data_IF_421153091710
#
_entry.id   IF_421153091710
#
_cell.length_a   1.000
_cell.length_b   1.000
_cell.length_c   1.000
_cell.angle_alpha   90.00
_cell.angle_beta   90.00
_cell.angle_gamma   90.00
#
_symmetry.space_group_name_H-M   'P 1'
#
loop_
_entity.id
_entity.type
_entity.pdbx_description
1 polymer ?
#
# COMPACT_ATOMS: atom_id res chain seq x y z
N UNK A 1 16.82 -15.55 -4.84
CA UNK A 1 15.44 -14.76 -4.97
C UNK A 1 14.75 -14.13 -4.00
N UNK A 2 14.03 -13.00 -4.17
CA UNK A 2 13.76 -11.85 -3.12
C UNK A 2 12.27 -12.15 -2.98
N UNK A 3 12.08 -12.38 -1.47
CA UNK A 3 10.65 -12.78 -1.38
C UNK A 3 10.34 -11.94 -0.81
N UNK A 4 10.23 -10.28 -0.65
CA UNK A 4 10.10 -9.39 0.06
C UNK A 4 8.38 -9.17 -0.40
N UNK A 5 7.75 -9.11 0.75
CA UNK A 5 6.19 -8.82 0.11
C UNK A 5 5.88 -7.22 0.33
N UNK A 6 4.82 -6.81 0.00
CA UNK A 6 4.70 -4.90 -0.69
C UNK A 6 3.54 -4.92 -1.02
N UNK A 7 2.86 -4.03 -0.81
CA UNK A 7 1.48 -2.84 -0.91
C UNK A 7 1.57 -1.94 -1.60
N UNK A 8 0.81 -0.91 -1.91
CA UNK A 8 0.61 0.63 -1.90
C UNK A 8 0.84 1.23 -0.48
N UNK A 9 1.91 2.48 -0.73
CA UNK A 9 1.90 3.23 0.18
C UNK A 9 0.48 3.61 0.57
N UNK A 10 -0.16 3.98 -0.34
CA UNK A 10 -1.69 4.96 0.13
C UNK A 10 -2.20 4.16 0.99
N UNK A 11 -2.13 2.85 0.95
CA UNK A 11 -3.18 2.45 1.86
C UNK A 11 -2.54 2.69 3.23
N UNK A 12 -1.21 2.74 3.74
CA UNK A 12 -0.93 3.36 5.35
C UNK A 12 -0.88 5.29 5.25
N UNK A 13 -0.98 5.45 4.18
CA UNK A 13 -0.95 6.71 4.11
C UNK A 13 -2.68 7.24 5.17
N UNK A 14 -3.45 6.50 4.59
CA UNK A 14 -4.69 7.08 4.85
C UNK A 14 -5.43 7.07 6.37
N UNK A 15 -4.01 5.84 7.00
CA UNK A 15 -4.42 5.83 8.49
C UNK A 15 -3.53 6.94 9.14
N UNK A 16 -2.45 7.34 8.62
CA UNK A 16 -1.62 8.61 8.97
C UNK A 16 -2.06 9.86 8.50
N UNK A 17 -2.94 9.97 7.61
CA UNK A 17 -4.11 11.28 7.27
C UNK A 17 -4.74 11.61 8.48
N UNK A 18 -5.62 10.13 8.42
CA UNK A 18 -6.55 10.27 9.26
C UNK A 18 -5.67 10.72 11.32
N UNK A 19 -5.02 10.39 11.13
CA UNK A 19 -4.43 10.46 12.57
C UNK A 19 -4.07 12.37 12.81
N UNK A 20 -3.36 12.56 11.36
CA UNK A 20 -2.77 13.97 11.27
C UNK A 20 -3.83 14.66 11.27
N UNK A 21 -5.39 14.32 10.82
CA UNK A 21 -6.64 15.57 10.98
C UNK A 21 -7.30 15.59 12.34
N UNK A 22 -6.89 14.63 12.97
CA UNK A 22 -7.20 14.44 14.46
C UNK A 22 -6.34 14.95 15.72
N UNK A 23 -4.89 14.80 15.34
CA UNK A 23 -4.37 15.43 16.03
C UNK A 23 -3.46 13.99 16.42
N UNK A 24 -3.57 12.66 16.25
CA UNK A 24 -2.78 11.57 16.67
C UNK A 24 -2.20 11.72 16.85
N UNK A 25 -0.95 11.64 17.26
CA UNK A 25 0.46 10.91 17.16
C UNK A 25 0.53 9.97 16.35
N UNK A 26 1.50 9.82 15.00
CA UNK A 26 1.91 8.34 14.45
C UNK A 26 3.36 8.01 14.68
N UNK A 27 3.80 6.95 14.71
CA UNK A 27 5.09 6.70 15.86
C UNK A 27 6.08 6.98 14.78
N UNK A 28 7.00 7.83 15.10
CA UNK A 28 8.35 7.56 13.96
C UNK A 28 8.59 6.82 12.60
N UNK A 29 8.38 5.39 12.93
CA UNK A 29 8.67 4.60 12.28
C UNK A 29 8.09 4.43 11.12
N UNK A 30 6.62 5.14 10.72
CA UNK A 30 5.18 5.43 9.63
C UNK A 30 5.79 6.75 9.21
N UNK A 31 6.67 7.33 9.76
CA UNK A 31 6.66 9.38 9.23
C UNK A 31 7.00 9.36 7.87
N UNK A 32 8.05 8.36 7.67
CA UNK A 32 8.76 8.42 6.14
C UNK A 32 7.61 8.18 5.19
N UNK A 33 6.72 7.60 5.64
CA UNK A 33 5.88 6.85 4.59
C UNK A 33 5.01 8.00 3.84
N UNK A 34 4.66 9.12 4.54
CA UNK A 34 3.95 10.41 4.47
C UNK A 34 4.82 11.42 2.88
N UNK A 35 5.73 10.73 2.57
CA UNK A 35 6.60 11.45 1.28
C UNK A 35 6.68 10.44 0.75
N UNK A 36 6.03 9.87 0.54
CA UNK A 36 5.92 8.52 -0.29
C UNK A 36 4.41 9.28 -1.47
N UNK A 37 4.46 8.67 -2.98
CA UNK A 37 3.35 8.71 -3.64
C UNK A 37 2.80 7.29 -3.35
N UNK A 38 1.22 7.45 -3.82
CA UNK A 38 0.48 6.51 -3.16
C UNK A 38 0.25 5.24 -4.53
N UNK A 39 1.19 5.22 -5.15
CA UNK A 39 1.35 3.90 -5.64
C UNK A 39 2.50 3.58 -5.46
N UNK A 40 3.87 4.09 -4.64
CA UNK A 40 4.73 3.86 -4.45
C UNK A 40 4.74 2.56 -3.21
N UNK A 41 5.61 1.00 -3.43
CA UNK A 41 5.68 0.06 -2.60
C UNK A 41 6.31 0.30 -1.10
N UNK A 42 5.70 -0.25 -0.05
CA UNK A 42 6.08 -0.29 1.49
C UNK A 42 5.89 -1.79 1.08
N UNK A 43 6.65 -2.02 2.55
CA UNK A 43 6.31 -3.75 3.24
C UNK A 43 4.96 -3.55 3.53
N UNK A 44 4.37 -5.22 2.97
CA UNK A 44 2.95 -5.65 3.12
C UNK A 44 2.76 -5.60 4.45
N UNK A 45 3.17 -5.97 5.48
CA UNK A 45 2.47 -5.27 6.80
C UNK A 45 2.31 -4.32 7.31
N UNK A 46 2.79 -3.14 6.89
CA UNK A 46 2.81 -1.94 7.56
C UNK A 46 1.10 -1.23 7.80
N UNK A 47 0.48 -1.40 6.79
CA UNK A 47 -1.19 -0.76 7.26
C UNK A 47 -1.36 -1.90 8.35
N UNK A 48 -1.35 -3.15 8.33
CA UNK A 48 -2.00 -3.76 9.88
C UNK A 48 -1.15 -3.30 10.95
N UNK A 49 0.13 -2.99 10.90
CA UNK A 49 0.68 -3.07 12.38
C UNK A 49 0.36 -1.73 12.57
N UNK A 50 -0.24 -0.43 11.79
CA UNK A 50 -0.37 1.25 12.16
C UNK A 50 -1.82 0.98 12.58
N UNK A 51 -2.10 0.14 12.01
CA UNK A 51 -3.99 0.11 12.44
C UNK A 51 -3.76 -0.42 13.71
N UNK A 52 -3.41 -1.99 13.73
CA UNK A 52 -3.15 -2.30 15.34
C UNK A 52 -2.47 -1.48 16.18
N UNK A 53 -1.59 -1.11 16.20
CA UNK A 53 -0.92 0.12 16.96
C UNK A 53 -1.85 1.40 17.37
N UNK A 54 -2.18 2.00 16.21
CA UNK A 54 -3.05 3.11 16.54
C UNK A 54 -4.23 2.69 17.34
N UNK A 55 -5.57 1.38 16.84
CA UNK A 55 -6.38 1.05 17.65
C UNK A 55 -5.85 0.86 19.43
N UNK A 56 -4.45 0.64 19.42
CA UNK A 56 -3.70 0.43 21.30
C UNK A 56 -3.49 2.05 21.57
N UNK A 57 -3.51 2.58 21.11
CA UNK A 57 -3.01 3.67 21.48
C UNK A 57 -3.90 4.85 21.85
N UNK A 58 -5.02 4.92 20.80
CA UNK A 58 -6.06 5.75 21.01
C UNK A 58 -6.88 5.29 21.85
N UNK A 59 -7.09 4.38 22.54
CA UNK A 59 -8.17 3.21 23.29
C UNK A 59 -9.59 3.44 22.92
N UNK A 60 -9.39 3.44 20.64
CA UNK A 60 -10.83 3.76 20.50
C UNK A 60 -11.45 2.33 19.88
N UNK A 61 -12.40 2.02 20.51
CA UNK A 61 -13.09 0.62 19.97
C UNK A 61 -13.67 1.15 18.33
N UNK A 62 -13.58 1.99 18.11
CA UNK A 62 -14.24 2.39 16.34
C UNK A 62 -13.49 3.18 15.76
N UNK A 63 -11.73 3.23 15.57
CA UNK A 63 -10.93 3.91 15.34
C UNK A 63 -10.93 3.01 13.53
N UNK A 64 -11.11 2.17 13.04
CA UNK A 64 -11.34 2.21 11.81
C UNK A 64 -12.54 2.09 11.10
N UNK A 65 -13.79 1.73 12.17
CA UNK A 65 -14.79 2.74 11.47
C UNK A 65 -14.76 4.47 11.41
N UNK A 66 -14.21 5.22 11.78
CA UNK A 66 -14.02 6.49 11.78
C UNK A 66 -12.75 6.41 10.44
N UNK A 67 -12.21 5.88 10.01
CA UNK A 67 -11.62 5.77 9.09
C UNK A 67 -12.27 5.76 7.29
N UNK A 68 -13.58 5.67 7.46
CA UNK A 68 -14.70 5.13 6.66
C UNK A 68 -14.34 6.35 5.28
N UNK A 69 -14.52 7.71 6.35
CA UNK A 69 -14.30 8.91 5.04
C UNK A 69 -13.09 8.66 4.46
N UNK A 70 -12.14 8.55 5.27
CA UNK A 70 -10.95 9.23 4.24
C UNK A 70 -10.67 7.71 3.17
N UNK A 71 -11.01 6.81 3.67
CA UNK A 71 -11.41 5.38 2.71
C UNK A 71 -11.95 5.60 1.76
N UNK A 72 -12.99 6.23 1.67
CA UNK A 72 -14.17 6.69 0.53
C UNK A 72 -12.77 7.75 0.04
N UNK A 73 -12.29 9.03 0.25
CA UNK A 73 -11.28 9.94 -0.49
C UNK A 73 -10.91 9.65 -0.81
N UNK A 74 -10.17 8.66 -0.42
CA UNK A 74 -8.30 8.18 -0.92
C UNK A 74 -8.29 6.79 -1.74
N UNK A 75 -9.14 5.85 -1.23
CA UNK A 75 -9.08 4.64 -1.61
C UNK A 75 -9.92 3.98 -3.06
N UNK A 76 -11.43 4.67 -2.41
CA UNK A 76 -11.71 5.07 -4.27
C UNK A 76 -11.60 5.18 -5.14
N UNK A 77 -11.08 6.58 -5.56
CA UNK A 77 -10.90 6.98 -6.36
C UNK A 77 -9.03 6.44 -6.85
N UNK A 78 -8.34 6.04 -5.93
CA UNK A 78 -7.52 5.03 -6.44
C UNK A 78 -7.42 4.04 -7.09
N UNK A 79 -8.69 2.90 -6.67
CA UNK A 79 -9.14 1.85 -7.24
C UNK A 79 -10.22 2.06 -8.47
N UNK A 80 -10.97 3.27 -8.79
CA UNK A 80 -11.99 3.14 -9.56
C UNK A 80 -11.11 3.56 -11.11
N UNK A 81 -10.20 4.09 -10.91
CA UNK A 81 -9.08 4.07 -11.82
C UNK A 81 -8.79 3.15 -13.20
N UNK A 82 -8.79 1.73 -12.15
CA UNK A 82 -8.55 0.46 -12.66
C UNK A 82 -9.97 -0.23 -13.33
N UNK A 83 -11.38 0.37 -13.26
CA UNK A 83 -12.63 -0.19 -13.53
C UNK A 83 -12.33 0.69 -15.34
N UNK A 84 -13.29 -0.41 -16.15
CA UNK A 84 -14.06 -0.15 -17.03
C UNK A 84 -15.56 -0.35 -16.30
N UNK A 85 -15.82 0.88 -16.67
CA UNK A 85 -17.85 1.01 -16.79
C UNK A 85 -18.25 0.93 -17.74
N UNK A 86 -17.82 0.31 -19.09
CA UNK A 86 -18.42 -0.40 -19.88
C UNK A 86 -18.43 -2.19 -19.57
N UNK A 87 -17.91 -2.21 -18.41
CA UNK A 87 -17.99 -3.77 -18.50
C UNK A 87 -18.83 -4.23 -17.36
N UNK A 88 -19.54 -5.25 -16.95
CA UNK A 88 -20.05 -5.72 -16.11
C UNK A 88 -19.34 -5.68 -14.88
N UNK A 89 -20.30 -5.71 -13.48
CA UNK A 89 -19.36 -5.63 -12.00
C UNK A 89 -18.90 -6.93 -11.85
N UNK A 90 -19.12 -8.02 -12.52
CA UNK A 90 -18.50 -9.59 -12.74
C UNK A 90 -16.72 -9.34 -13.30
N UNK A 91 -16.95 -8.68 -14.39
CA UNK A 91 -16.20 -8.64 -15.34
C UNK A 91 -14.48 -7.41 -14.25
N UNK A 92 -15.03 -6.63 -14.33
CA UNK A 92 -14.77 -5.64 -13.29
C UNK A 92 -13.97 -6.10 -11.70
N UNK A 93 -14.50 -6.93 -10.86
CA UNK A 93 -14.20 -7.75 -10.38
C UNK A 93 -12.93 -8.74 -10.28
N UNK A 94 -13.11 -9.02 -11.35
CA UNK A 94 -12.07 -10.28 -12.36
C UNK A 94 -10.84 -8.87 -12.78
N UNK A 95 -10.85 -7.98 -13.49
CA UNK A 95 -9.90 -6.82 -12.98
C UNK A 95 -8.93 -6.39 -12.18
N UNK A 96 -9.82 -5.59 -10.94
CA UNK A 96 -9.72 -5.76 -9.75
C UNK A 96 -8.83 -6.32 -9.36
N UNK A 97 -8.81 -8.28 -9.10
CA UNK A 97 -8.60 -9.14 -8.81
C UNK A 97 -7.16 -9.45 -9.17
N UNK A 98 -6.83 -9.03 -10.28
CA UNK A 98 -5.62 -9.03 -10.97
C UNK A 98 -4.82 -8.58 -11.41
N UNK A 99 -5.38 -6.53 -10.78
CA UNK A 99 -4.38 -5.82 -10.64
C UNK A 99 -3.81 -5.33 -9.43
N UNK A 100 -4.99 -6.05 -8.45
CA UNK A 100 -4.38 -6.10 -7.00
C UNK A 100 -3.38 -7.40 -7.11
N UNK A 101 -3.55 -8.20 -7.30
CA UNK A 101 -2.46 -9.41 -7.54
C UNK A 101 -1.12 -8.74 -8.30
N UNK A 102 -0.94 -8.18 -9.15
CA UNK A 102 0.06 -7.53 -9.87
C UNK A 102 0.81 -6.07 -8.75
N UNK A 103 0.30 -5.82 -8.35
CA UNK A 103 1.04 -4.61 -7.32
C UNK A 103 0.71 -4.95 -6.06
N UNK A 104 0.66 -6.33 -5.65
CA UNK A 104 0.82 -6.28 -3.84
C UNK A 104 0.97 -7.52 -4.12
N UNK A 105 1.03 -8.33 -2.93
CA UNK A 105 1.86 -9.94 -2.83
C UNK A 105 0.15 -10.47 -1.61
N UNK A 106 -0.73 -9.89 -2.12
CA UNK A 106 -1.98 -10.50 -1.87
C UNK A 106 -2.03 -11.79 -2.33
N UNK A 107 -2.61 -12.51 -1.82
CA UNK A 107 -2.63 -14.37 -1.78
C UNK A 107 -4.14 -14.65 -2.22
N UNK A 108 -4.62 -13.25 -3.40
CA UNK A 108 -5.80 -13.40 -4.58
C UNK A 108 -5.43 -14.12 -5.41
N UNK A 109 -6.78 -14.37 -5.83
CA UNK A 109 -7.25 -15.45 -7.20
C UNK A 109 -8.40 -15.34 -7.82
N UNK A 110 -8.60 -15.79 -9.16
CA UNK A 110 -10.16 -15.76 -9.73
C UNK A 110 -10.53 -16.69 -10.06
N UNK A 111 -11.66 -17.35 -9.53
CA UNK A 111 -12.62 -18.32 -10.06
C UNK A 111 -13.61 -17.81 -10.97
N UNK A 112 -13.79 -18.40 -12.41
CA UNK A 112 -14.65 -17.92 -13.58
C UNK A 112 -15.07 -18.89 -14.05
N UNK A 113 -16.45 -18.90 -13.38
CA UNK A 113 -17.26 -19.66 -14.29
C UNK A 113 -18.34 -19.47 -15.34
N UNK A 114 -18.51 -20.22 -15.98
CA UNK A 114 -20.04 -19.85 -16.85
C UNK A 114 -21.14 -18.35 -16.04
N UNK A 115 -21.62 -18.44 -14.92
CA UNK A 115 -22.28 -17.60 -14.85
C UNK A 115 -22.00 -16.82 -13.28
N UNK A 116 -20.96 -16.85 -13.07
CA UNK A 116 -19.99 -15.90 -12.17
C UNK A 116 -18.61 -15.49 -12.35
N UNK A 117 -18.18 -14.77 -11.44
CA UNK A 117 -16.64 -14.58 -10.79
C UNK A 117 -16.52 -13.94 -9.49
N UNK A 118 -15.66 -14.94 -8.66
CA UNK A 118 -14.99 -15.19 -7.88
C UNK A 118 -13.88 -14.74 -7.18
N UNK A 119 -13.71 -13.36 -6.82
CA UNK A 119 -12.69 -13.05 -6.20
C UNK A 119 -12.28 -13.89 -4.72
N UNK A 120 -11.03 -14.77 -4.23
CA UNK A 120 -10.94 -15.30 -3.92
C UNK A 120 -9.22 -15.31 -2.80
N UNK A 121 -9.44 -14.99 -1.82
CA UNK A 121 -8.56 -14.28 -0.87
C UNK A 121 -8.26 -15.07 -0.08
N UNK A 122 -6.95 -15.83 -0.16
CA UNK A 122 -6.69 -16.84 0.69
C UNK A 122 -6.13 -16.12 2.43
N UNK A 123 -6.30 -17.35 3.23
CA UNK A 123 -6.18 -17.02 4.62
C UNK A 123 -5.65 -18.10 5.51
N UNK A 124 -4.60 -17.46 6.33
CA UNK A 124 -3.94 -18.55 7.25
C UNK A 124 -4.65 -18.98 8.04
N UNK A 125 -4.08 -19.57 9.79
CA UNK A 125 -4.91 -19.80 10.91
C UNK A 125 -5.34 -18.20 11.58
N UNK A 126 -5.99 -18.32 11.86
CA UNK A 126 -6.93 -17.21 12.74
C UNK A 126 -5.67 -16.19 13.90
N UNK A 127 -5.28 -17.07 14.10
CA UNK A 127 -4.17 -16.46 15.22
C UNK A 127 -3.26 -15.57 14.73
N UNK A 128 -2.94 -15.35 13.32
CA UNK A 128 -2.18 -14.83 12.72
C UNK A 128 -2.42 -14.12 11.48
N UNK A 129 -3.79 -14.20 11.13
CA UNK A 129 -4.59 -13.45 10.18
C UNK A 129 -4.93 -11.89 11.17
N UNK A 130 -5.08 -10.91 10.05
CA UNK A 130 -5.99 -9.42 10.71
C UNK A 130 -7.05 -9.49 10.23
N UNK A 131 -7.68 -9.36 11.06
CA UNK A 131 -9.66 -8.40 10.64
C UNK A 131 -9.26 -7.24 9.68
N UNK A 132 -8.57 -6.46 9.62
CA UNK A 132 -8.44 -5.40 8.85
C UNK A 132 -8.27 -5.72 7.29
N UNK A 133 -7.72 -7.14 7.06
CA UNK A 133 -7.13 -7.28 5.99
C UNK A 133 -8.83 -7.40 5.12
N UNK A 134 -9.85 -8.14 5.50
CA UNK A 134 -10.69 -8.44 5.50
C UNK A 134 -11.86 -7.59 5.28
N UNK A 135 -11.97 -6.62 6.40
CA UNK A 135 -12.35 -5.18 6.66
C UNK A 135 -12.22 -4.30 5.39
N UNK A 136 -10.92 -4.16 5.22
CA UNK A 136 -10.35 -3.58 3.87
C UNK A 136 -11.12 -4.37 2.68
N UNK A 137 -11.09 -5.52 2.33
CA UNK A 137 -11.70 -5.41 1.14
C UNK A 137 -12.57 -5.77 1.31
N UNK A 138 -14.27 -6.08 2.51
CA UNK A 138 -15.32 -5.66 2.66
C UNK A 138 -15.74 -4.13 1.74
N UNK A 139 -14.79 -3.43 2.71
CA UNK A 139 -15.37 -1.93 2.32
C UNK A 139 -15.30 -2.00 1.08
N UNK A 140 -13.84 -2.14 -0.01
CA UNK A 140 -14.07 -1.79 -1.38
C UNK A 140 -15.08 -2.82 -1.97
N UNK A 141 -15.66 -3.90 -1.67
CA UNK A 141 -16.66 -4.54 -2.40
C UNK A 141 -18.35 -3.40 -2.17
N UNK A 142 -18.44 -3.28 -1.09
CA UNK A 142 -19.48 -2.37 -0.89
C UNK A 142 -19.36 -0.92 -1.41
N UNK A 143 -18.34 -0.45 -1.05
CA UNK A 143 -18.59 0.50 -1.78
C UNK A 143 -18.25 0.77 -3.17
N UNK A 144 -17.51 0.54 -4.24
CA UNK A 144 -17.39 0.45 -5.40
C UNK A 144 -17.77 -0.89 -5.96
N UNK A 145 -18.42 -2.47 -5.93
CA UNK A 145 -18.84 -3.19 -6.64
C UNK A 145 -20.13 -3.18 -6.51
N UNK A 146 -20.64 -3.04 -4.94
CA UNK A 146 -22.53 -2.68 -4.70
C UNK A 146 -23.44 -2.07 -5.74
N UNK A 147 -22.71 -0.18 -5.93
CA UNK A 147 -23.15 0.44 -6.75
C UNK A 147 -23.60 0.00 -8.03
N UNK A 148 -22.40 -0.90 -8.46
CA UNK A 148 -22.11 -1.36 -10.04
C UNK A 148 -23.57 -2.41 -10.40
N UNK A 149 -24.30 -3.25 -9.03
CA UNK A 149 -25.16 -4.00 -9.20
C UNK A 149 -26.04 -3.44 -9.81
N UNK A 150 -27.16 -4.20 -10.58
CA UNK A 150 -28.58 -4.32 -11.08
C UNK A 150 -29.76 -4.59 -9.92
N UNK A 151 -28.56 -5.84 -8.90
CA UNK A 151 -29.26 -6.37 -7.84
C UNK A 151 -28.86 -6.37 -6.73
N UNK A 152 -28.86 -5.82 -5.28
CA UNK A 152 -27.74 -5.92 -4.40
C UNK A 152 -27.07 -7.50 -4.05
N UNK A 153 -28.24 -8.31 -4.31
CA UNK A 153 -28.70 -9.71 -4.25
C UNK A 153 -26.82 -10.83 -4.98
N UNK A 154 -27.04 -10.06 -6.18
CA UNK A 154 -25.79 -11.00 -7.16
C UNK A 154 -24.37 -11.15 -6.92
N UNK A 155 -24.47 -10.18 -5.41
CA UNK A 155 -22.97 -10.19 -4.52
C UNK A 155 -23.12 -11.17 -3.40
N UNK A 156 -22.25 -12.02 -3.49
CA UNK A 156 -22.11 -13.34 -2.02
C UNK A 156 -20.53 -12.55 -1.92
N UNK A 157 -20.48 -12.49 -0.45
CA UNK A 157 -20.12 -12.50 0.25
C UNK A 157 -19.61 -13.52 1.64
N UNK A 158 -18.62 -13.79 1.75
CA UNK A 158 -18.05 -14.86 2.77
C UNK A 158 -16.63 -14.06 3.18
N UNK A 159 -16.62 -14.44 5.08
CA UNK A 159 -15.36 -14.38 5.72
C UNK A 159 -15.02 -15.59 6.17
N UNK A 160 -13.66 -15.44 6.21
CA UNK A 160 -12.81 -17.08 6.51
C UNK A 160 -13.20 -17.65 7.83
N UNK A 161 -13.26 -15.72 8.82
CA UNK A 161 -13.04 -16.33 10.07
C UNK A 161 -14.44 -16.45 10.87
N UNK A 162 -15.48 -16.89 12.41
CA UNK A 162 -16.02 -16.46 13.45
C UNK A 162 -16.33 -15.32 13.29
N UNK A 163 -17.68 -14.78 13.91
CA UNK A 163 -17.88 -13.46 14.26
C UNK A 163 -16.92 -12.83 15.21
N UNK A 164 -17.02 -13.56 16.31
CA UNK A 164 -16.23 -13.42 17.47
C UNK A 164 -14.86 -12.67 16.89
N UNK A 165 -14.13 -12.72 15.91
CA UNK A 165 -12.63 -12.59 15.01
C UNK A 165 -12.91 -11.15 15.14
N UNK A 166 -13.81 -10.56 14.32
CA UNK A 166 -14.25 -9.03 14.32
C UNK A 166 -14.72 -8.45 15.13
N UNK A 167 -14.87 -8.95 16.43
CA UNK A 167 -15.21 -8.30 17.52
C UNK A 167 -16.45 -7.34 17.36
N UNK A 168 -15.53 -6.17 17.77
CA UNK A 168 -16.90 -4.99 17.56
C UNK A 168 -16.88 -4.49 16.03
N UNK A 169 -16.15 -4.80 15.10
CA UNK A 169 -16.85 -4.17 13.84
C UNK A 169 -17.09 -5.33 13.22
N UNK A 170 -18.14 -6.25 14.09
CA UNK A 170 -19.27 -7.10 13.46
C UNK A 170 -20.06 -6.95 12.51
N UNK A 171 -20.59 -5.45 12.94
CA UNK A 171 -21.91 -4.57 12.57
C UNK A 171 -21.55 -3.71 11.12
N UNK A 172 -20.37 -3.43 10.85
CA UNK A 172 -20.36 -3.41 9.41
C UNK A 172 -20.66 -4.32 8.31
N UNK A 173 -21.18 -5.65 8.57
CA UNK A 173 -21.25 -6.95 7.28
C UNK A 173 -22.38 -6.79 7.19
N UNK A 174 -23.00 -6.78 6.34
CA UNK A 174 -24.65 -6.65 6.11
C UNK A 174 -24.52 -7.71 5.04
N UNK A 175 -25.30 -9.05 5.10
CA UNK A 175 -25.41 -9.95 4.16
C UNK A 175 -24.45 -10.51 3.94
N UNK A 176 -23.49 -11.11 4.75
CA UNK A 176 -22.51 -12.03 4.98
C UNK A 176 -22.23 -13.41 5.31
N UNK A 177 -21.50 -14.49 4.62
CA UNK A 177 -21.77 -15.68 5.11
C UNK A 177 -20.17 -15.74 6.13
N UNK A 178 -20.08 -16.26 7.39
CA UNK A 178 -18.92 -17.02 8.51
C UNK A 178 -18.64 -17.78 8.02
N UNK A 179 -17.52 -18.39 8.40
CA UNK A 179 -16.66 -19.43 8.93
C UNK A 179 -16.10 -20.18 7.42
N UNK A 180 -15.83 -19.45 6.19
CA UNK A 180 -15.73 -20.15 5.29
C UNK A 180 -14.01 -20.46 4.89
N UNK A 181 -13.27 -20.30 5.60
CA UNK A 181 -12.14 -20.49 5.68
C UNK A 181 -10.93 -19.51 4.99
N UNK A 182 -11.57 -18.79 3.83
CA UNK A 182 -11.14 -17.61 3.21
C UNK A 182 -11.73 -16.64 3.07
N UNK A 183 -11.55 -14.98 2.73
CA UNK A 183 -12.24 -14.59 2.18
C UNK A 183 -12.76 -14.57 1.00
N UNK A 184 -13.94 -14.73 0.07
CA UNK A 184 -14.65 -14.60 -1.07
C UNK A 184 -15.88 -13.69 -1.56
N UNK A 185 -15.45 -13.06 -2.72
CA UNK A 185 -16.67 -12.35 -3.19
C UNK A 185 -17.21 -12.97 -4.01
N UNK A 186 -18.34 -13.39 -4.66
CA UNK A 186 -19.00 -13.79 -5.83
C UNK A 186 -19.83 -12.58 -6.58
N UNK A 187 -19.72 -12.55 -7.82
CA UNK A 187 -20.60 -11.70 -8.53
C UNK A 187 -20.96 -12.30 -9.73
N UNK A 188 -22.16 -12.37 -9.27
CA UNK A 188 -23.22 -12.98 -10.95
C UNK A 188 -22.60 -12.09 -12.14
N UNK A 189 -22.50 -12.87 -13.41
CA UNK A 189 -22.52 -12.29 -14.47
C UNK A 189 -23.52 -12.30 -15.40
N UNK A 190 -23.57 -11.06 -16.04
CA UNK A 190 -24.73 -10.11 -16.70
C UNK A 190 -24.88 -11.42 -18.26
N UNK A 191 -25.74 -11.41 -19.04
CA UNK A 191 -26.28 -12.21 -20.12
C UNK A 191 -25.04 -12.31 -21.02
N UNK A 192 -24.57 -11.00 -21.17
CA UNK A 192 -23.52 -10.35 -22.31
C UNK A 192 -22.09 -11.06 -21.89
N UNK A 193 -21.81 -10.90 -20.38
CA UNK A 193 -20.40 -11.23 -20.46
C UNK A 193 -20.11 -12.56 -20.53
N UNK A 194 -18.83 -12.66 -21.64
CA UNK A 194 -18.24 -13.29 -22.33
C UNK A 194 -16.96 -14.07 -21.65
N UNK A 195 -16.44 -15.37 -21.04
CA UNK A 195 -15.54 -15.75 -20.86
C UNK A 195 -14.06 -15.43 -21.03
N UNK A 196 -14.13 -14.76 -22.87
CA UNK A 196 -12.76 -14.50 -23.34
C UNK A 196 -12.65 -12.88 -23.24
N UNK A 197 -13.94 -12.43 -22.24
CA UNK A 197 -13.24 -10.79 -22.72
C UNK A 197 -12.19 -10.37 -22.02
N UNK A 198 -11.00 -9.65 -22.80
CA UNK A 198 -9.78 -9.22 -22.57
C UNK A 198 -9.90 -8.33 -21.15
N UNK A 199 -8.57 -9.41 -19.93
CA UNK A 199 -8.79 -8.91 -18.89
C UNK A 199 -7.68 -8.11 -18.82
N UNK A 200 -7.54 -6.99 -17.78
CA UNK A 200 -6.63 -5.95 -17.40
C UNK A 200 -5.26 -6.67 -17.07
N UNK A 201 -4.33 -6.75 -18.33
CA UNK A 201 -2.54 -6.94 -18.02
C UNK A 201 -2.01 -6.03 -17.44
N UNK A 202 -1.76 -6.49 -16.41
CA UNK A 202 -0.53 -5.64 -15.50
C UNK A 202 0.48 -6.47 -15.52
N UNK A 203 2.07 -5.45 -15.36
CA UNK A 203 3.11 -5.57 -14.80
C UNK A 203 3.36 -6.34 -13.68
N UNK A 204 3.93 -6.97 -13.00
CA UNK A 204 4.12 -7.88 -12.18
C UNK A 204 5.16 -7.12 -11.30
N UNK A 205 5.34 -6.61 -10.00
CA UNK A 205 6.59 -6.45 -9.56
C UNK A 205 7.56 -7.37 -9.79
N UNK A 206 8.63 -6.65 -9.71
CA UNK A 206 10.28 -7.10 -9.82
C UNK A 206 10.72 -7.06 -8.90
N UNK A 207 11.69 -7.44 -8.37
CA UNK A 207 12.43 -8.06 -7.53
C UNK A 207 13.59 -6.52 -6.99
N UNK A 208 13.59 -5.78 -7.93
CA UNK A 208 14.15 -4.23 -7.96
C UNK A 208 13.15 -3.17 -6.97
N UNK A 209 11.73 -3.95 -7.63
CA UNK A 209 10.60 -2.81 -7.24
C UNK A 209 10.20 -3.39 -5.36
N UNK A 210 10.73 -4.56 -5.24
CA UNK A 210 10.60 -5.24 -4.03
C UNK A 210 11.60 -4.89 -3.06
N UNK A 211 12.94 -4.32 -3.28
CA UNK A 211 13.97 -4.15 -2.96
C UNK A 211 13.88 -2.44 -2.42
N UNK A 212 13.35 -1.05 -3.42
CA UNK A 212 12.82 -0.39 -3.21
C UNK A 212 11.60 -0.10 -2.26
N UNK A 213 10.69 -1.11 -2.12
CA UNK A 213 9.65 -1.23 -1.48
C UNK A 213 10.10 -1.35 0.65
N UNK A 214 11.07 -2.24 0.40
CA UNK A 214 11.48 -2.63 1.73
C UNK A 214 12.52 -1.05 1.79
N UNK A 215 13.26 -0.31 1.43
CA UNK A 215 13.99 0.45 1.61
C UNK A 215 13.28 1.73 1.83
N UNK A 216 11.69 1.94 1.16
CA UNK A 216 10.56 2.94 1.64
C UNK A 216 9.83 2.60 2.63
N UNK A 217 10.22 0.93 3.22
CA UNK A 217 9.76 1.00 4.47
C UNK A 217 10.15 1.58 6.09
N UNK A 218 11.79 2.31 5.59
CA UNK A 218 12.90 2.12 6.67
C UNK A 218 12.98 3.78 6.70
N UNK A 219 12.87 4.49 7.59
CA UNK A 219 12.86 5.84 8.27
C UNK A 219 14.09 6.36 7.58
N UNK A 220 14.27 7.28 6.87
CA UNK A 220 15.91 8.26 6.12
C UNK A 220 16.56 7.92 6.65
N UNK A 221 16.43 8.10 8.29
CA UNK A 221 17.88 7.95 9.30
C UNK A 221 18.33 6.62 9.69
N UNK A 222 17.45 5.66 9.52
CA UNK A 222 17.50 4.41 9.85
C UNK A 222 18.25 3.59 8.74
N UNK A 223 17.78 3.72 7.64
CA UNK A 223 17.89 3.29 6.47
C UNK A 223 19.47 2.99 5.95
N UNK A 224 20.20 2.01 6.39
CA UNK A 224 21.09 1.47 5.78
C UNK A 224 21.21 0.05 5.46
N UNK A 225 22.61 -0.33 4.54
CA UNK A 225 22.89 -2.00 4.09
C UNK A 225 21.97 -2.84 5.16
N UNK A 226 22.28 -2.80 6.33
CA UNK A 226 22.35 -3.78 7.65
C UNK A 226 21.06 -3.77 7.80
N UNK A 227 20.22 -2.58 8.00
CA UNK A 227 18.66 -2.38 8.33
C UNK A 227 18.16 -2.92 7.42
N UNK A 228 18.24 -2.58 5.86
CA UNK A 228 17.60 -2.90 4.81
C UNK A 228 17.79 -4.54 4.40
N UNK A 229 18.81 -5.32 4.52
CA UNK A 229 19.04 -6.68 4.67
C UNK A 229 18.28 -7.66 5.77
N UNK A 230 18.41 -6.60 7.26
CA UNK A 230 17.71 -6.96 8.12
C UNK A 230 16.19 -7.14 7.59
N UNK A 231 15.35 -6.60 7.50
CA UNK A 231 14.11 -6.19 7.10
C UNK A 231 13.53 -7.40 6.05
N UNK A 232 14.23 -7.50 4.94
CA UNK A 232 14.13 -8.22 4.02
C UNK A 232 14.62 -10.32 4.30
N UNK A 233 15.08 -10.20 5.42
CA UNK A 233 15.50 -11.36 5.81
C UNK A 233 16.44 -11.82 5.42
N UNK A 234 17.85 -11.35 5.14
CA UNK A 234 19.06 -11.77 4.19
C UNK A 234 20.31 -11.15 4.81
N UNK A 235 21.01 -11.60 4.36
CA UNK A 235 21.96 -11.37 4.61
C UNK A 235 22.88 -10.21 3.89
N UNK A 236 23.47 -9.24 4.36
CA UNK A 236 24.23 -8.02 3.44
C UNK A 236 24.80 -8.42 2.69
N UNK A 237 25.53 -9.47 2.34
CA UNK A 237 26.41 -9.73 1.36
C UNK A 237 25.12 -10.47 0.52
N UNK A 238 24.73 -11.35 0.47
CA UNK A 238 23.29 -11.59 -0.45
C UNK A 238 22.21 -11.06 -1.08
N UNK A 239 21.97 -9.79 -0.19
CA UNK A 239 21.57 -8.21 -1.02
C UNK A 239 22.87 -7.58 -2.21
N UNK A 240 23.72 -7.67 -1.78
CA UNK A 240 24.72 -6.91 -2.22
C UNK A 240 24.57 -7.54 -3.73
N UNK A 241 25.41 -9.25 -3.31
CA UNK A 241 24.94 -10.04 -4.91
C UNK A 241 24.04 -9.82 -5.44
N UNK A 242 22.62 -10.25 -5.11
CA UNK A 242 21.41 -10.42 -6.04
C UNK A 242 21.19 -8.58 -6.51
N UNK A 243 21.37 -7.79 -5.89
CA UNK A 243 21.53 -6.57 -6.93
C UNK A 243 22.25 -6.23 -7.97
N UNK A 244 23.54 -6.86 -7.48
CA UNK A 244 24.40 -6.93 -8.71
C UNK A 244 24.35 -7.83 -9.97
N UNK A 245 23.34 -8.40 -9.59
CA UNK A 245 22.92 -9.49 -10.61
C UNK A 245 22.04 -8.95 -11.64
N UNK A 246 21.57 -8.20 -10.91
CA UNK A 246 19.91 -7.17 -11.49
C UNK A 246 20.85 -5.80 -12.11
N UNK A 247 22.07 -5.82 -12.43
CA UNK A 247 22.53 -4.48 -12.69
C UNK A 247 22.85 -3.35 -11.71
N UNK A 248 22.65 -3.80 -10.63
CA UNK A 248 22.17 -2.52 -9.04
C UNK A 248 22.79 -2.66 -8.40
N UNK A 249 23.11 -1.73 -6.88
CA UNK A 249 23.84 -1.71 -5.93
C UNK A 249 22.81 -1.41 -4.89
N UNK A 250 23.04 -1.83 -3.55
CA UNK A 250 22.36 -1.42 -2.74
C UNK A 250 22.14 0.51 -2.05
N UNK A 251 23.90 0.99 -2.13
CA UNK A 251 23.81 2.69 -2.16
C UNK A 251 22.85 3.15 -2.94
N UNK A 252 23.07 3.02 -4.33
CA UNK A 252 22.14 3.60 -4.98
C UNK A 252 20.85 3.14 -4.79
N UNK A 253 19.68 2.37 -4.30
CA UNK A 253 18.68 2.37 -3.76
C UNK A 253 18.54 2.92 -2.71
N UNK A 254 19.74 2.78 -1.64
CA UNK A 254 19.53 3.95 -0.27
C UNK A 254 19.54 5.69 -0.61
N UNK A 255 20.61 5.91 -1.39
CA UNK A 255 20.87 7.41 -1.97
C UNK A 255 19.54 7.74 -2.81
N UNK A 256 18.54 7.20 -3.21
CA UNK A 256 17.51 7.46 -4.12
C UNK A 256 16.53 7.49 -2.95
N UNK A 257 16.16 6.68 -2.24
CA UNK A 257 15.36 7.16 -0.95
C UNK A 257 15.10 8.16 -0.46
N UNK A 258 16.81 7.92 0.20
CA UNK A 258 17.20 9.62 1.13
C UNK A 258 16.74 10.77 0.19
N UNK A 259 17.56 11.05 -0.88
CA UNK A 259 17.06 12.02 -1.74
C UNK A 259 15.54 12.14 -1.63
N UNK A 260 14.87 11.53 -2.26
CA UNK A 260 13.51 11.66 -2.32
C UNK A 260 12.41 12.55 -1.11
N UNK A 261 13.40 11.51 -0.21
CA UNK A 261 12.65 12.39 1.45
C UNK A 261 12.95 13.75 1.67
N UNK A 262 14.68 13.70 1.26
CA UNK A 262 14.99 15.46 1.15
C UNK A 262 14.18 16.46 0.62
N UNK A 263 13.84 15.75 -0.55
CA UNK A 263 13.35 16.45 -1.80
C UNK A 263 12.07 16.85 -1.42
N UNK A 264 10.89 16.25 -0.57
CA UNK A 264 9.72 16.27 -0.18
C UNK A 264 9.66 17.20 1.19
N UNK A 265 10.79 16.99 2.00
CA UNK A 265 11.12 17.87 3.28
C UNK A 265 11.35 19.16 2.85
N UNK A 266 12.42 19.55 1.38
CA UNK A 266 12.32 20.63 1.34
C UNK A 266 11.53 21.77 0.80
N UNK A 267 10.10 21.01 0.18
CA UNK A 267 9.25 21.58 -0.07
C UNK A 267 8.40 22.13 1.25
N UNK A 268 7.87 21.20 2.13
CA UNK A 268 7.51 21.59 3.44
C UNK A 268 8.63 22.82 3.79
N UNK A 269 9.70 22.77 3.73
CA UNK A 269 10.76 23.88 4.23
C UNK A 269 9.92 25.04 3.68
N UNK A 270 9.60 25.00 2.10
CA UNK A 270 9.69 26.29 1.46
C UNK A 270 10.98 26.30 0.90
N UNK A 271 11.67 25.50 0.84
CA UNK A 271 13.29 25.93 0.23
C UNK A 271 14.00 26.30 1.31
N UNK A 272 13.94 25.77 2.34
CA UNK A 272 15.05 26.10 3.45
C UNK A 272 15.66 24.87 3.45
N UNK A 273 17.11 25.09 2.80
CA UNK A 273 17.95 24.15 2.66
C UNK A 273 18.79 23.86 3.99
N UNK A 274 19.07 24.59 4.69
CA UNK A 274 19.54 24.37 6.07
C UNK A 274 18.72 23.59 7.29
N UNK A 275 17.65 23.80 6.98
CA UNK A 275 16.53 23.27 7.99
C UNK A 275 16.38 21.84 7.79
N UNK A 276 16.01 21.95 6.45
CA UNK A 276 16.00 20.39 5.51
C UNK A 276 16.83 19.54 5.86
N UNK A 277 18.53 19.88 5.57
CA UNK A 277 19.71 19.26 6.03
C UNK A 277 19.81 18.62 7.64
N UNK A 278 19.29 20.08 8.35
CA UNK A 278 19.46 19.60 9.65
C UNK A 278 18.56 18.28 9.83
N UNK A 279 17.25 18.91 9.45
CA UNK A 279 16.06 17.36 10.19
C UNK A 279 16.38 15.99 9.41
N UNK A 280 17.13 16.10 8.66
CA UNK A 280 17.35 14.86 7.76
C UNK A 280 18.54 14.39 8.46
N UNK A 281 19.13 14.56 9.09
CA UNK A 281 20.28 14.35 10.52
C UNK A 281 21.78 14.55 9.34
N UNK A 282 21.69 15.45 9.01
CA UNK A 282 23.21 15.53 8.16
C UNK A 282 23.73 16.90 9.39
N UNK A 283 25.18 16.46 9.42
CA UNK A 283 25.70 17.07 10.88
C UNK A 283 26.26 18.38 10.00
N UNK A 284 26.10 18.42 8.80
CA UNK A 284 27.29 19.76 8.46
C UNK A 284 26.67 19.80 6.61
N UNK A 285 26.70 20.98 6.35
CA UNK A 285 25.74 21.29 4.96
C UNK A 285 27.25 20.93 3.63
N UNK A 286 28.61 21.04 3.88
CA UNK A 286 29.10 20.31 2.99
C UNK A 286 28.74 19.01 2.33
N UNK A 287 28.75 17.89 3.82
CA UNK A 287 28.16 16.66 3.50
C UNK A 287 27.35 16.15 2.86
N UNK A 288 26.02 17.08 3.34
CA UNK A 288 24.62 17.61 2.33
C UNK A 288 24.84 17.76 1.23
N UNK A 289 25.83 18.77 0.82
CA UNK A 289 25.30 19.38 -0.59
C UNK A 289 26.26 18.63 -1.60
N UNK A 290 27.02 17.61 -0.76
CA UNK A 290 27.76 16.48 -1.95
C UNK A 290 26.84 15.34 -2.06
N UNK A 291 26.32 15.43 -0.79
CA UNK A 291 25.66 13.78 -1.03
C UNK A 291 24.31 14.33 -1.95
N UNK A 292 23.69 15.45 -1.75
CA UNK A 292 22.34 15.71 -2.84
C UNK A 292 22.85 16.28 -4.02
N UNK A 293 23.82 16.95 -4.63
CA UNK A 293 24.27 16.68 -5.75
C UNK A 293 24.89 15.36 -6.15
N UNK A 294 25.73 14.69 -5.72
CA UNK A 294 26.27 13.39 -6.58
C UNK A 294 24.55 12.84 -6.93
N UNK A 295 23.35 12.42 -5.84
CA UNK A 295 22.36 12.00 -5.83
C UNK A 295 21.06 12.61 -7.30
N UNK A 296 21.34 13.66 -7.05
CA UNK A 296 20.45 14.54 -7.70
C UNK A 296 20.92 15.70 -9.19
N UNK A 297 22.56 15.34 -9.19
CA UNK A 297 22.79 16.10 -10.22
C UNK A 297 22.72 17.84 -10.40
N UNK A 298 21.90 18.05 -9.43
CA UNK A 298 21.82 19.25 -9.09
C UNK A 298 22.61 19.90 -7.55
N UNK A 299 23.14 21.13 -7.13
CA UNK A 299 23.17 21.96 -6.58
C UNK A 299 21.93 22.10 -5.71
N UNK A 300 22.27 22.17 -4.50
CA UNK A 300 20.22 22.26 -3.34
C UNK A 300 20.21 23.98 -3.68
N UNK A 301 20.78 24.47 -3.93
CA UNK A 301 20.27 26.25 -4.65
C UNK A 301 19.67 25.86 -5.97
N UNK A 302 20.88 25.16 -6.73
CA UNK A 302 19.94 25.13 -8.08
C UNK A 302 19.10 24.49 -8.27
N UNK A 303 18.88 23.25 -7.86
CA UNK A 303 17.18 22.45 -7.78
C UNK A 303 16.26 22.92 -6.91
N UNK A 304 16.59 24.12 -5.89
CA UNK A 304 15.23 25.29 -5.24
C UNK A 304 14.89 26.42 -6.14
N UNK A 305 15.85 26.53 -7.10
CA UNK A 305 15.42 27.59 -8.08
C UNK A 305 14.95 26.69 -9.24
N UNK A 306 15.16 26.35 -9.71
CA UNK A 306 14.79 25.10 -10.68
C UNK A 306 12.70 25.00 -10.27
N UNK A 307 12.50 24.53 -9.20
CA UNK A 307 11.00 23.86 -8.80
C UNK A 307 10.59 25.70 -8.82
N UNK A 308 11.11 26.46 -8.47
CA UNK A 308 10.01 27.83 -8.13
C UNK A 308 9.91 28.61 -9.71
N UNK A 309 10.42 27.96 -10.52
CA UNK A 309 10.58 28.45 -11.97
C UNK A 309 9.91 27.72 -12.44
N UNK A 310 9.24 26.50 -12.04
CA UNK A 310 8.34 25.46 -12.54
C UNK A 310 6.81 25.51 -11.97
N UNK A 311 7.00 26.46 -10.87
CA UNK A 311 5.30 26.25 -10.31
C UNK A 311 4.80 27.36 -10.35
#
# INVERSE_FOLDING_TARGET
MIKFKCRPALHTKMVIEYCDSKGISVPDHYQNIRFLADEDKINYYTVNNILHDMEVLDNNPYFFFELEHVFRERLIPFTIKILDFNKSAALNLLDFTHYYRSISDLAWSSIVTDTSVTLVAARGSEQRASKYDDLFIYFCMTEIFKPLLNNPDDMLICLPYGRDFYSKYINVFEQVKFNHGCFSVTINKEEDDHINTECLVVKSINELERVNAAANSIPSHSLSLSTLAQLMNIAPRSLQRELKLLGSKPQHIIDNVKVNYIINKLAINKGNIKLTAYECGFTDMPTFSRFFTRTTGLSPKAYVKARMMSS
#
